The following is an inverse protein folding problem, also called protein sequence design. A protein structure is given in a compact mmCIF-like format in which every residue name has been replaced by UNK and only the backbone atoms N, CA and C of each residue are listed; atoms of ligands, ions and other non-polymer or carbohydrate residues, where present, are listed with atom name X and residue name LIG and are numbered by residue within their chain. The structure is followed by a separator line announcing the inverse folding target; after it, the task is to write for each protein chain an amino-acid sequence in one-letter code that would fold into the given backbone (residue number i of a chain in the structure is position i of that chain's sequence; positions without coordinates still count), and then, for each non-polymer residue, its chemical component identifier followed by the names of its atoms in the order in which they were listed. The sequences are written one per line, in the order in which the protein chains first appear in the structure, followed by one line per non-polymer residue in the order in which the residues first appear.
data_IF_536180462710
#
_entry.id   IF_536180462710
#
_cell.length_a   1.000
_cell.length_b   1.000
_cell.length_c   1.000
_cell.angle_alpha   90.00
_cell.angle_beta   90.00
_cell.angle_gamma   90.00
#
_symmetry.space_group_name_H-M   'P 1'
#
loop_
_entity.id
_entity.type
_entity.pdbx_description
1 polymer ?
#
# COMPACT_ATOMS: atom_id res chain seq x y z
N UNK A 1 28.29 19.14 10.14
CA UNK A 1 29.10 18.50 11.17
C UNK A 1 29.48 17.14 10.80
N UNK A 2 31.32 17.51 11.15
CA UNK A 2 32.18 15.96 11.10
C UNK A 2 32.13 15.20 11.77
N UNK A 3 31.83 14.27 10.69
CA UNK A 3 31.55 12.48 11.58
C UNK A 3 32.65 11.64 11.22
N UNK A 4 33.86 11.82 10.39
CA UNK A 4 35.10 11.62 10.65
C UNK A 4 36.01 10.24 11.45
N UNK A 5 35.49 11.02 12.81
CA UNK A 5 36.08 10.26 13.75
C UNK A 5 35.44 9.16 14.09
N UNK A 6 33.85 8.95 13.61
CA UNK A 6 32.90 8.38 13.71
C UNK A 6 33.08 7.21 12.85
N UNK A 7 33.33 7.09 11.42
CA UNK A 7 33.05 6.75 10.82
C UNK A 7 33.45 4.99 10.68
N UNK A 8 34.85 4.91 11.12
CA UNK A 8 35.26 3.47 11.33
C UNK A 8 34.51 2.69 12.26
N UNK A 9 33.76 3.45 13.35
CA UNK A 9 32.63 2.66 14.49
C UNK A 9 31.58 2.40 13.73
N UNK A 10 31.22 3.26 13.25
CA UNK A 10 29.60 3.61 12.34
C UNK A 10 29.92 1.95 11.25
N UNK A 11 30.38 2.27 10.78
CA UNK A 11 30.44 0.97 9.63
C UNK A 11 30.95 -0.25 10.09
N UNK A 12 32.20 -0.20 11.09
CA UNK A 12 32.29 -1.70 11.89
C UNK A 12 31.44 -2.20 12.79
N UNK A 13 30.09 -1.82 13.57
CA UNK A 13 28.87 -2.25 13.77
C UNK A 13 28.14 -2.62 12.71
N UNK A 14 28.09 -1.82 11.25
CA UNK A 14 27.01 -2.27 10.39
C UNK A 14 26.74 -3.67 10.21
N UNK A 15 29.15 -3.74 9.92
CA UNK A 15 29.03 -4.85 9.41
C UNK A 15 28.92 -6.23 10.55
N UNK A 16 28.95 -6.14 11.38
CA UNK A 16 28.52 -7.19 12.14
C UNK A 16 27.57 -7.37 12.49
N UNK A 17 26.42 -5.54 12.43
CA UNK A 17 24.76 -6.76 12.42
C UNK A 17 24.65 -6.82 11.11
N UNK A 18 25.16 -6.98 10.11
CA UNK A 18 24.66 -8.17 8.37
C UNK A 18 25.19 -9.72 9.36
N UNK A 19 25.78 -9.84 10.45
CA UNK A 19 25.90 -11.65 10.86
C UNK A 19 27.15 -11.95 9.76
N UNK A 20 27.60 -11.20 8.83
CA UNK A 20 28.61 -12.25 7.61
C UNK A 20 29.38 -13.09 8.59
N UNK A 21 29.40 -14.30 8.03
CA UNK A 21 30.09 -15.32 9.25
C UNK A 21 30.41 -16.67 8.03
N UNK A 22 31.77 -16.74 7.61
CA UNK A 22 32.14 -17.96 6.52
C UNK A 22 32.64 -18.97 7.46
N UNK A 23 32.61 -18.68 9.04
CA UNK A 23 33.19 -19.81 9.89
C UNK A 23 32.48 -20.68 9.94
N UNK A 24 32.40 -21.85 9.96
CA UNK A 24 31.94 -23.39 10.38
C UNK A 24 32.57 -23.46 11.74
N UNK A 25 31.38 -23.66 13.05
CA UNK A 25 31.32 -23.97 13.58
C UNK A 25 31.73 -22.97 15.07
N UNK A 26 31.55 -21.76 14.92
CA UNK A 26 31.30 -20.42 15.96
C UNK A 26 29.93 -20.22 15.62
N UNK A 27 28.64 -20.39 16.89
CA UNK A 27 28.21 -19.84 17.09
C UNK A 27 27.98 -18.27 17.97
N UNK A 28 27.28 -17.56 17.32
CA UNK A 28 27.21 -16.54 17.67
C UNK A 28 26.17 -16.55 18.96
N UNK A 29 26.72 -16.29 20.21
CA UNK A 29 25.51 -16.30 21.50
C UNK A 29 25.05 -15.27 21.70
N UNK A 30 24.06 -14.45 21.69
CA UNK A 30 23.84 -13.10 21.60
C UNK A 30 24.02 -12.06 20.77
N UNK A 31 22.83 -11.87 19.62
CA UNK A 31 22.84 -10.73 18.82
C UNK A 31 21.92 -9.75 19.49
N UNK A 32 22.85 -8.57 19.27
CA UNK A 32 22.36 -7.50 20.03
C UNK A 32 21.50 -6.65 18.72
N UNK A 33 20.43 -7.88 18.09
CA UNK A 33 19.54 -7.87 16.79
C UNK A 33 18.96 -6.03 16.61
N UNK A 34 19.22 -5.06 16.92
CA UNK A 34 18.38 -4.13 17.00
C UNK A 34 18.41 -3.76 15.54
N UNK A 35 17.15 -4.50 15.00
CA UNK A 35 16.65 -4.43 12.96
C UNK A 35 16.15 -3.21 13.30
N UNK A 36 16.48 -1.97 13.97
CA UNK A 36 16.65 -0.48 13.55
C UNK A 36 17.67 -0.18 12.87
N UNK A 37 18.67 -0.83 12.97
CA UNK A 37 20.32 -0.37 12.22
C UNK A 37 20.55 0.11 10.99
N UNK A 38 19.72 -1.28 9.91
CA UNK A 38 20.25 -0.69 8.69
C UNK A 38 19.37 0.49 7.76
N UNK A 39 18.07 0.84 8.06
CA UNK A 39 17.43 1.96 7.66
C UNK A 39 18.03 3.33 8.22
N UNK A 40 18.01 3.72 9.40
CA UNK A 40 18.84 4.86 9.98
C UNK A 40 19.90 4.37 9.19
N UNK A 41 21.36 3.75 8.72
CA UNK A 41 22.78 3.50 8.14
C UNK A 41 22.33 4.13 6.80
N UNK A 42 21.13 4.05 6.27
CA UNK A 42 20.80 4.63 4.74
C UNK A 42 20.58 5.31 4.68
N UNK A 43 20.13 6.39 5.67
CA UNK A 43 19.51 7.67 5.70
C UNK A 43 21.03 8.28 5.95
N UNK A 44 21.78 7.76 6.82
CA UNK A 44 23.32 8.23 7.06
C UNK A 44 23.97 8.50 6.23
N UNK A 45 24.07 7.51 5.53
CA UNK A 45 25.30 7.25 3.80
C UNK A 45 25.07 8.41 3.14
N UNK A 46 23.48 8.29 2.70
CA UNK A 46 22.74 9.21 1.80
C UNK A 46 22.84 10.70 2.31
N UNK A 47 23.13 11.35 4.04
CA UNK A 47 23.35 12.49 3.98
C UNK A 47 24.74 12.93 3.99
N UNK A 48 25.85 11.92 4.07
CA UNK A 48 27.42 11.87 4.19
C UNK A 48 27.97 11.91 3.23
N UNK A 49 27.22 11.58 1.87
CA UNK A 49 28.31 11.18 0.94
C UNK A 49 28.18 12.63 0.07
N UNK A 50 29.52 12.88 -0.67
CA UNK A 50 29.58 13.81 -1.08
C UNK A 50 30.24 14.85 -0.52
N UNK A 51 31.10 16.11 -0.64
CA UNK A 51 32.02 17.09 0.17
C UNK A 51 32.78 16.76 0.71
N UNK A 52 33.84 17.76 1.91
CA UNK A 52 34.53 17.33 2.19
C UNK A 52 35.18 16.43 3.62
N UNK A 53 33.60 16.21 3.45
CA UNK A 53 34.07 15.35 5.11
C UNK A 53 33.19 14.02 4.31
N UNK A 54 33.05 13.28 3.32
CA UNK A 54 32.29 12.13 2.63
C UNK A 54 33.10 10.73 3.38
N UNK A 55 31.77 10.32 3.30
CA UNK A 55 31.91 8.32 3.91
C UNK A 55 32.53 7.62 2.85
N UNK A 56 32.58 8.42 1.50
CA UNK A 56 32.35 6.93 0.72
C UNK A 56 33.60 6.09 0.61
N UNK A 57 35.13 6.58 1.00
CA UNK A 57 36.29 5.66 1.53
C UNK A 57 35.91 4.40 2.05
N UNK A 58 34.57 4.82 3.48
CA UNK A 58 33.98 3.80 4.42
C UNK A 58 32.91 2.59 3.68
N UNK A 59 32.59 3.12 2.36
CA UNK A 59 31.73 2.58 2.00
C UNK A 59 32.03 1.31 0.63
N UNK A 60 33.47 2.09 -0.16
CA UNK A 60 34.49 1.24 -0.79
C UNK A 60 34.74 0.08 0.06
N UNK A 61 35.76 0.48 1.01
CA UNK A 61 35.97 -0.69 1.66
C UNK A 61 35.08 -1.56 2.13
N UNK A 62 33.77 -1.00 2.53
CA UNK A 62 32.59 -2.39 3.45
C UNK A 62 32.25 -3.02 2.09
N UNK A 63 32.26 -2.30 0.78
CA UNK A 63 31.47 -3.15 0.17
C UNK A 63 32.26 -4.29 -0.74
N UNK A 64 33.78 -3.46 -0.66
CA UNK A 64 35.17 -4.52 -0.58
C UNK A 64 35.08 -6.18 0.44
N UNK A 65 34.46 -5.61 1.29
CA UNK A 65 34.60 -6.58 2.28
C UNK A 65 32.73 -7.67 2.52
N UNK A 66 32.30 -7.29 2.09
CA UNK A 66 30.76 -8.08 1.92
C UNK A 66 30.80 -8.55 0.27
N UNK A 67 31.59 -7.91 -0.60
CA UNK A 67 31.59 -8.54 -2.12
C UNK A 67 31.77 -10.12 -1.72
N UNK A 68 32.96 -10.99 -1.29
CA UNK A 68 32.65 -12.09 -1.26
C UNK A 68 31.82 -13.22 -0.64
N UNK A 69 30.80 -12.40 0.27
CA UNK A 69 29.89 -13.38 0.83
C UNK A 69 28.74 -13.19 0.11
N UNK A 70 28.82 -12.36 -1.40
CA UNK A 70 27.50 -12.13 -2.20
C UNK A 70 27.84 -12.83 -3.60
N UNK A 71 28.90 -13.98 -3.28
CA UNK A 71 28.84 -14.92 -4.40
C UNK A 71 28.08 -15.76 -4.02
N UNK A 72 27.34 -16.64 -6.01
CA UNK A 72 26.61 -17.39 -5.74
C UNK A 72 26.60 -18.50 -4.98
N UNK A 73 27.78 -19.04 -4.86
CA UNK A 73 28.63 -20.25 -4.42
C UNK A 73 28.60 -20.30 -2.42
N UNK A 74 28.74 -19.19 -1.89
CA UNK A 74 28.61 -18.55 -1.04
C UNK A 74 26.96 -18.86 -0.06
N UNK A 75 26.54 -19.93 -0.20
CA UNK A 75 25.58 -19.53 0.83
C UNK A 75 25.36 -19.53 2.52
N UNK A 76 24.56 -19.14 3.08
CA UNK A 76 24.64 -18.84 4.30
C UNK A 76 23.73 -18.53 4.97
N UNK A 77 23.21 -18.29 6.36
CA UNK A 77 22.05 -17.68 6.87
C UNK A 77 21.81 -16.13 6.33
N UNK A 78 22.65 -15.62 5.58
CA UNK A 78 22.50 -14.20 4.74
C UNK A 78 22.19 -14.27 3.82
N UNK A 79 21.99 -15.39 3.13
CA UNK A 79 21.64 -15.76 1.70
C UNK A 79 20.41 -16.83 1.87
N UNK A 80 19.88 -16.92 2.91
CA UNK A 80 19.41 -18.40 3.16
C UNK A 80 18.46 -18.28 2.02
N UNK A 81 18.36 -19.38 0.94
CA UNK A 81 16.80 -19.66 0.55
C UNK A 81 16.18 -20.11 1.08
N UNK A 82 14.59 -20.01 1.08
CA UNK A 82 13.68 -21.02 2.22
C UNK A 82 13.38 -21.89 1.46
N UNK A 83 13.66 -22.68 1.92
CA UNK A 83 13.21 -24.28 1.04
C UNK A 83 11.89 -24.30 0.37
N UNK A 84 11.49 -24.96 -0.71
CA UNK A 84 10.45 -23.90 -1.35
C UNK A 84 9.15 -25.26 -0.85
N UNK A 85 8.91 -26.13 -0.01
CA UNK A 85 8.60 -26.72 0.98
C UNK A 85 7.70 -26.24 1.78
N UNK A 86 8.42 -24.68 1.99
CA UNK A 86 7.99 -23.81 2.98
C UNK A 86 7.51 -22.35 2.57
N UNK A 87 7.73 -22.42 1.11
CA UNK A 87 6.81 -21.36 0.79
C UNK A 87 5.26 -21.15 0.89
N UNK A 88 5.17 -20.02 0.83
CA UNK A 88 3.64 -19.87 0.87
C UNK A 88 2.55 -19.69 -0.09
N UNK A 89 1.64 -20.91 0.28
CA UNK A 89 0.92 -20.74 -0.89
C UNK A 89 -0.73 -20.13 -1.10
N UNK A 90 -0.36 -20.15 -2.04
CA UNK A 90 -1.84 -19.19 -2.03
C UNK A 90 -2.98 -19.30 -0.98
N UNK A 91 -3.14 -20.40 -0.21
CA UNK A 91 -4.28 -21.30 0.54
C UNK A 91 -3.56 -20.56 1.82
N UNK A 92 -2.52 -19.85 2.34
CA UNK A 92 -1.54 -19.66 3.02
C UNK A 92 -2.20 -17.98 2.91
N UNK A 93 -1.99 -17.97 1.97
CA UNK A 93 -1.86 -16.14 2.03
C UNK A 93 -3.60 -15.76 2.01
N UNK A 94 -4.41 -16.82 1.72
CA UNK A 94 -5.41 -15.99 1.80
C UNK A 94 -6.06 -16.46 3.66
N UNK A 95 -5.79 -17.32 3.96
CA UNK A 95 -6.11 -17.63 5.47
C UNK A 95 -5.52 -16.27 6.51
N UNK A 96 -4.41 -15.91 5.78
CA UNK A 96 -3.41 -14.65 6.24
C UNK A 96 -4.60 -13.51 6.36
N UNK A 97 -4.83 -12.85 4.95
CA UNK A 97 -5.66 -12.43 4.56
C UNK A 97 -7.21 -12.22 5.15
N UNK A 98 -7.95 -13.59 5.50
CA UNK A 98 -8.71 -13.59 6.09
C UNK A 98 -9.19 -13.46 7.16
N UNK A 99 -7.56 -13.61 8.12
CA UNK A 99 -7.87 -13.10 9.81
C UNK A 99 -7.27 -12.07 10.13
N UNK A 100 -6.72 -11.16 9.10
CA UNK A 100 -5.86 -9.59 9.43
C UNK A 100 -7.08 -8.83 8.64
N UNK A 101 -7.85 -8.94 7.51
CA UNK A 101 -7.97 -7.79 7.20
C UNK A 101 -9.71 -7.19 7.87
N UNK A 102 -10.52 -7.67 8.76
CA UNK A 102 -11.02 -7.39 9.42
C UNK A 102 -10.70 -5.74 10.87
N UNK A 103 -9.48 -6.61 11.12
CA UNK A 103 -9.08 -5.90 12.16
C UNK A 103 -8.35 -5.06 11.51
N UNK A 104 -7.56 -4.58 10.57
CA UNK A 104 -7.35 -3.86 9.49
C UNK A 104 -8.38 -2.19 9.28
N UNK A 105 -9.29 -2.98 8.86
CA UNK A 105 -11.26 -2.52 8.40
C UNK A 105 -11.43 -1.27 9.35
N UNK A 106 -11.25 -1.80 10.95
CA UNK A 106 -11.59 -1.40 12.00
C UNK A 106 -10.88 -0.41 12.48
N UNK A 107 -9.07 -0.66 12.30
CA UNK A 107 -8.37 0.23 12.68
C UNK A 107 -7.99 1.21 12.18
N UNK A 108 -8.52 0.69 10.76
CA UNK A 108 -8.16 2.42 9.46
C UNK A 108 -9.48 3.88 9.79
N UNK A 109 -10.58 3.62 10.75
CA UNK A 109 -11.64 4.04 11.59
C UNK A 109 -11.05 4.49 13.31
N UNK A 110 -9.76 4.36 13.30
CA UNK A 110 -9.03 4.57 14.63
C UNK A 110 -8.56 6.17 14.78
N UNK A 111 -9.01 6.68 15.94
CA UNK A 111 -9.10 8.19 16.07
C UNK A 111 -7.45 8.69 16.36
N UNK A 112 -7.04 7.84 16.94
CA UNK A 112 -5.23 7.95 17.12
C UNK A 112 -4.25 8.54 16.19
N UNK A 113 -3.88 9.51 16.23
CA UNK A 113 -3.38 10.39 15.26
C UNK A 113 -1.98 10.20 14.81
N UNK A 114 -1.16 8.91 14.97
CA UNK A 114 0.19 8.92 15.21
C UNK A 114 0.14 8.21 14.01
N UNK A 115 -0.39 7.07 13.08
CA UNK A 115 -0.22 6.72 11.84
C UNK A 115 -1.62 6.64 11.22
N UNK A 116 -1.94 7.79 10.63
CA UNK A 116 -2.89 7.45 9.61
C UNK A 116 -3.03 6.81 8.50
N UNK A 117 -1.93 6.75 8.26
CA UNK A 117 -1.40 6.08 6.72
C UNK A 117 -1.09 4.74 6.79
N UNK A 118 -0.69 4.30 7.67
CA UNK A 118 -0.51 2.52 8.05
C UNK A 118 -1.56 1.94 7.82
N UNK A 119 -2.47 1.79 8.56
CA UNK A 119 -3.87 1.16 8.18
C UNK A 119 -4.45 1.01 6.34
N UNK A 120 -4.34 2.12 5.63
CA UNK A 120 -4.69 2.27 4.54
C UNK A 120 -3.44 1.42 3.67
N UNK A 121 -2.12 1.52 3.81
CA UNK A 121 -1.27 1.02 2.97
C UNK A 121 -0.88 -0.81 3.75
N UNK A 122 -1.42 -0.88 4.87
CA UNK A 122 -1.77 -2.71 4.99
C UNK A 122 -2.84 -3.22 4.19
N UNK A 123 -4.12 -2.50 4.51
CA UNK A 123 -5.06 -2.98 3.36
C UNK A 123 -4.65 -2.91 1.62
N UNK A 124 -4.14 -2.02 1.18
CA UNK A 124 -3.12 -2.12 0.00
C UNK A 124 -2.59 -2.75 -0.27
N UNK A 125 -1.71 -3.62 0.55
CA UNK A 125 -0.72 -4.84 0.71
C UNK A 125 -1.52 -5.65 0.72
N UNK A 126 -2.79 -5.92 0.88
CA UNK A 126 -3.87 -7.24 0.88
C UNK A 126 -4.22 -7.33 -0.19
N UNK A 127 -4.87 -5.75 -0.48
CA UNK A 127 -5.35 -5.76 -1.77
C UNK A 127 -4.65 -6.19 -3.11
N UNK A 128 -3.31 -6.25 -2.94
CA UNK A 128 -2.59 -6.60 -3.54
C UNK A 128 -2.19 -8.36 -3.41
N UNK A 129 -2.96 -8.82 -2.73
CA UNK A 129 -2.34 -10.56 -2.58
C UNK A 129 -3.47 -11.05 -2.80
N UNK A 130 -4.64 -10.72 -2.29
CA UNK A 130 -6.24 -11.10 -2.70
C UNK A 130 -7.02 -10.58 -3.13
N UNK A 131 -7.14 -9.92 -4.22
CA UNK A 131 -8.14 -8.72 -4.35
C UNK A 131 -9.22 -8.95 -4.63
N UNK A 132 -9.46 -10.37 -4.62
CA UNK A 132 -11.10 -10.73 -5.36
C UNK A 132 -11.59 -10.85 -3.92
N UNK A 133 -11.11 -10.92 -2.43
CA UNK A 133 -12.07 -11.04 -1.36
C UNK A 133 -11.66 -9.69 -0.64
N UNK A 134 -10.63 -8.77 -0.71
CA UNK A 134 -10.20 -7.74 -0.20
C UNK A 134 -11.18 -5.98 -0.42
N UNK A 135 -11.47 -6.08 -1.85
CA UNK A 135 -12.09 -5.27 -2.72
C UNK A 135 -13.44 -5.24 -2.55
N UNK A 136 -14.24 -6.42 -2.42
CA UNK A 136 -15.49 -6.55 -1.84
C UNK A 136 -15.82 -6.08 -0.47
N UNK A 137 -15.29 -6.57 0.46
CA UNK A 137 -15.58 -6.24 1.78
C UNK A 137 -14.98 -4.60 1.96
N UNK A 138 -13.57 -4.27 1.31
CA UNK A 138 -13.53 -2.73 1.77
C UNK A 138 -15.21 -1.79 0.98
N UNK A 139 -15.07 -2.18 -0.62
CA UNK A 139 -16.31 -1.56 -1.06
C UNK A 139 -17.62 -1.05 -0.22
N UNK A 140 -18.39 -2.49 0.47
CA UNK A 140 -19.47 -2.21 1.22
C UNK A 140 -18.81 -1.28 2.61
N UNK A 141 -17.83 -1.10 2.89
CA UNK A 141 -17.87 -0.02 3.79
C UNK A 141 -17.40 1.76 3.54
N UNK A 142 -16.68 1.81 1.72
CA UNK A 142 -16.82 2.77 1.27
C UNK A 142 -17.93 3.64 1.03
N UNK A 143 -18.60 2.84 0.16
CA UNK A 143 -20.07 3.19 -0.15
C UNK A 143 -20.91 3.86 1.10
N UNK A 144 -21.19 3.42 2.14
CA UNK A 144 -21.79 3.71 3.04
C UNK A 144 -21.34 5.27 3.61
N UNK A 145 -19.85 5.34 3.76
CA UNK A 145 -19.16 5.76 4.25
C UNK A 145 -19.26 7.17 3.52
N UNK A 146 -19.32 7.03 2.14
CA UNK A 146 -19.17 8.04 0.90
C UNK A 146 -20.72 8.75 1.79
N UNK A 147 -22.04 8.49 1.97
CA UNK A 147 -23.38 8.68 1.62
C UNK A 147 -23.26 9.36 2.95
N UNK A 148 -22.75 9.18 4.41
CA UNK A 148 -22.87 9.28 5.54
C UNK A 148 -22.28 10.97 5.99
N UNK A 149 -22.31 11.78 5.30
CA UNK A 149 -22.18 13.08 5.66
C UNK A 149 -22.10 14.03 6.87
N UNK A 150 -22.18 12.74 8.20
CA UNK A 150 -22.34 13.32 9.48
C UNK A 150 -21.71 12.91 10.21
N UNK A 151 -20.63 12.02 9.10
CA UNK A 151 -18.99 11.65 10.02
C UNK A 151 -17.89 11.83 9.39
N UNK A 152 -17.48 13.22 8.93
CA UNK A 152 -16.15 13.70 8.44
C UNK A 152 -14.72 12.86 8.18
N UNK A 153 -14.55 12.42 9.95
CA UNK A 153 -13.05 12.00 10.04
C UNK A 153 -12.96 10.37 9.07
N UNK A 154 -14.57 9.48 9.19
CA UNK A 154 -14.63 7.95 8.46
C UNK A 154 -14.51 8.63 7.34
N UNK A 155 -14.80 9.29 6.85
CA UNK A 155 -15.06 9.89 5.26
C UNK A 155 -13.67 10.21 4.51
N UNK A 156 -12.50 10.90 5.28
CA UNK A 156 -11.25 11.00 4.76
C UNK A 156 -10.80 10.14 4.82
N UNK A 157 -10.49 9.57 5.87
CA UNK A 157 -10.19 7.97 5.92
C UNK A 157 -10.49 7.05 5.03
N UNK A 158 -11.90 6.81 4.27
CA UNK A 158 -12.11 6.01 3.58
C UNK A 158 -11.24 6.19 2.03
N UNK A 159 -11.55 7.77 1.87
CA UNK A 159 -11.11 8.33 0.60
C UNK A 159 -9.71 7.76 0.53
N UNK A 160 -8.93 8.17 1.66
CA UNK A 160 -7.63 7.68 1.91
C UNK A 160 -6.93 6.85 1.48
N UNK A 161 -7.61 5.62 2.25
CA UNK A 161 -7.21 4.06 1.92
C UNK A 161 -7.67 3.84 -0.17
N UNK A 162 -8.98 4.52 -0.10
CA UNK A 162 -9.88 4.32 -1.65
C UNK A 162 -8.44 4.89 -3.19
N UNK A 163 -7.88 5.96 -2.48
CA UNK A 163 -6.91 6.39 -3.10
C UNK A 163 -5.27 5.48 -3.56
N UNK A 164 -5.03 5.06 -2.10
CA UNK A 164 -4.09 3.83 -2.35
C UNK A 164 -4.63 2.58 -3.19
N UNK A 165 -5.80 2.42 -2.98
CA UNK A 165 -6.40 1.12 -3.57
C UNK A 165 -6.68 1.26 -5.35
N UNK A 166 -6.64 2.45 -5.79
CA UNK A 166 -7.27 2.99 -6.85
C UNK A 166 -5.87 2.54 -7.92
N UNK A 167 -4.77 2.46 -7.96
CA UNK A 167 -4.17 2.01 -9.18
C UNK A 167 -4.40 0.15 -9.23
N UNK A 168 -4.19 -0.32 -7.53
CA UNK A 168 -4.55 -1.99 -8.00
C UNK A 168 -5.82 -1.92 -7.99
N UNK A 169 -7.27 -1.90 -8.12
CA UNK A 169 -8.31 -1.74 -8.42
C UNK A 169 -8.54 -1.16 -10.39
N UNK A 170 -7.97 -0.43 -10.85
CA UNK A 170 -7.53 -0.07 -12.25
C UNK A 170 -6.49 -1.13 -13.15
N UNK A 171 -5.35 -1.86 -12.22
CA UNK A 171 -4.69 -2.65 -12.43
C UNK A 171 -5.40 -4.10 -12.52
N UNK A 172 -6.47 -4.66 -11.68
CA UNK A 172 -7.27 -5.95 -11.58
C UNK A 172 -7.63 -6.20 -13.03
N UNK A 173 -7.01 -7.47 -13.07
CA UNK A 173 -7.74 -8.65 -14.35
C UNK A 173 -8.60 -9.75 -13.26
N UNK A 174 -9.77 -9.96 -13.99
CA UNK A 174 -10.62 -10.99 -13.29
C UNK A 174 -9.75 -12.17 -13.30
N UNK A 175 -9.18 -12.57 -12.54
CA UNK A 175 -8.41 -13.81 -12.32
C UNK A 175 -9.72 -15.24 -12.28
N UNK A 176 -9.42 -16.15 -13.09
CA UNK A 176 -10.13 -17.09 -12.89
C UNK A 176 -11.42 -17.87 -11.34
N UNK A 177 -10.59 -16.93 -10.30
CA UNK A 177 -11.49 -17.26 -8.83
C UNK A 177 -12.51 -16.86 -8.66
N UNK A 178 -12.88 -17.52 -7.64
CA UNK A 178 -14.26 -17.39 -6.88
C UNK A 178 -14.40 -15.87 -6.08
N UNK A 179 -14.59 -15.03 -6.82
CA UNK A 179 -14.98 -13.77 -6.26
C UNK A 179 -15.72 -13.86 -5.07
N UNK A 180 -15.43 -13.08 -3.71
CA UNK A 180 -16.59 -12.59 -3.06
C UNK A 180 -17.47 -12.22 -3.42
N UNK A 181 -18.89 -12.44 -3.05
CA UNK A 181 -19.81 -11.18 -3.85
C UNK A 181 -19.99 -10.09 -2.52
N UNK A 182 -20.39 -9.08 -3.09
CA UNK A 182 -20.46 -8.40 -2.24
C UNK A 182 -22.19 -8.27 -1.68
N UNK A 183 -22.21 -7.61 -0.74
CA UNK A 183 -23.93 -7.79 0.19
C UNK A 183 -24.79 -6.83 -1.17
N UNK A 184 -24.54 -6.18 -1.86
CA UNK A 184 -25.28 -5.31 -2.55
C UNK A 184 -24.73 -4.89 -4.21
N UNK A 185 -25.46 -4.71 -4.89
CA UNK A 185 -25.20 -4.35 -5.85
C UNK A 185 -25.26 -2.80 -5.83
N UNK A 186 -23.90 -2.29 -5.39
CA UNK A 186 -23.64 -0.80 -5.16
C UNK A 186 -24.07 0.15 -6.19
N UNK A 187 -23.77 -0.07 -7.27
CA UNK A 187 -23.42 0.22 -8.58
C UNK A 187 -24.85 0.72 -8.52
N UNK A 188 -25.75 -0.22 -8.83
CA UNK A 188 -27.60 0.03 -8.90
C UNK A 188 -27.90 0.76 -7.64
N UNK A 189 -27.64 0.62 -6.96
CA UNK A 189 -27.96 1.58 -5.56
C UNK A 189 -27.41 3.26 -6.14
N UNK A 190 -26.26 3.33 -6.24
CA UNK A 190 -25.66 4.56 -6.74
C UNK A 190 -27.12 5.39 -7.91
N UNK A 191 -26.69 4.37 -8.33
CA UNK A 191 -28.08 5.09 -10.11
C UNK A 191 -29.08 5.41 -9.43
N UNK A 192 -30.21 4.42 -8.73
CA UNK A 192 -31.42 4.83 -7.76
C UNK A 192 -31.36 5.92 -6.58
N UNK A 193 -30.07 6.64 -6.22
CA UNK A 193 -30.19 7.53 -5.62
C UNK A 193 -29.47 8.95 -5.85
N UNK A 194 -29.01 8.92 -7.49
CA UNK A 194 -28.29 9.89 -8.69
C UNK A 194 -29.29 10.79 -8.33
N UNK A 195 -29.18 12.48 -7.63
CA UNK A 195 -30.12 13.76 -8.34
C UNK A 195 -30.05 13.34 -10.21
N UNK A 196 -31.09 14.05 -10.00
CA UNK A 196 -31.96 14.67 -11.66
C UNK A 196 -31.05 15.59 -12.42
N UNK A 197 -30.66 16.47 -11.19
CA UNK A 197 -29.47 17.76 -11.58
C UNK A 197 -27.74 17.41 -11.47
N UNK A 198 -27.10 16.06 -11.49
CA UNK A 198 -26.08 16.32 -11.55
C UNK A 198 -25.16 16.48 -12.79
N UNK A 199 -24.18 17.25 -13.08
CA UNK A 199 -23.82 17.44 -13.92
C UNK A 199 -22.83 16.04 -15.22
N UNK A 200 -23.03 15.25 -13.84
CA UNK A 200 -22.68 13.79 -14.44
C UNK A 200 -24.02 12.94 -14.83
N UNK A 201 -25.13 13.52 -14.93
CA UNK A 201 -26.34 12.52 -14.92
C UNK A 201 -26.55 12.13 -16.10
N UNK A 202 -25.49 12.77 -17.26
CA UNK A 202 -26.04 12.20 -18.57
C UNK A 202 -24.75 11.24 -19.05
N UNK A 203 -23.97 10.87 -18.04
CA UNK A 203 -22.64 10.27 -18.46
C UNK A 203 -22.66 9.11 -17.20
N UNK A 204 -23.84 8.98 -16.66
CA UNK A 204 -24.51 7.71 -16.43
C UNK A 204 -24.05 6.21 -16.49
N UNK A 205 -23.15 5.33 -16.34
CA UNK A 205 -23.02 4.17 -16.79
C UNK A 205 -24.41 2.90 -17.70
N UNK A 206 -25.21 3.34 -17.04
CA UNK A 206 -26.26 2.72 -17.68
C UNK A 206 -27.13 3.38 -18.92
N UNK A 207 -27.12 4.97 -18.79
CA UNK A 207 -27.09 5.84 -20.20
C UNK A 207 -26.00 5.83 -21.37
N UNK A 208 -24.62 5.61 -20.89
CA UNK A 208 -23.36 5.72 -21.80
C UNK A 208 -23.66 3.95 -22.64
N UNK A 209 -24.04 3.29 -21.75
CA UNK A 209 -24.09 2.17 -22.15
C UNK A 209 -25.64 1.81 -23.30
N UNK A 210 -26.49 2.77 -22.85
CA UNK A 210 -27.15 2.73 -23.64
C UNK A 210 -27.22 3.47 -24.84
N UNK A 211 -26.57 4.68 -24.36
CA UNK A 211 -26.30 5.74 -25.77
C UNK A 211 -25.34 5.22 -27.21
N UNK A 212 -24.05 4.32 -26.45
CA UNK A 212 -23.00 3.52 -27.25
C UNK A 212 -23.42 2.10 -27.71
N UNK A 213 -23.88 1.70 -27.18
CA UNK A 213 -24.54 0.14 -27.32
C UNK A 213 -23.48 -0.83 -26.67
N UNK A 214 -22.73 -0.43 -25.88
CA UNK A 214 -21.62 -0.84 -25.53
C UNK A 214 -22.34 -1.46 -23.74
N UNK A 215 -22.00 -2.58 -23.84
CA UNK A 215 -22.15 -2.59 -22.22
C UNK A 215 -20.85 -2.48 -21.25
N UNK A 216 -20.82 -1.64 -20.81
CA UNK A 216 -19.79 -1.10 -20.39
C UNK A 216 -19.34 -1.97 -18.56
N UNK A 217 -20.57 -2.60 -17.97
CA UNK A 217 -20.76 -3.03 -16.78
C UNK A 217 -20.19 -4.84 -16.80
N UNK A 218 -20.77 -5.68 -17.97
CA UNK A 218 -20.03 -6.30 -18.58
C UNK A 218 -18.72 -6.62 -19.27
N UNK A 219 -18.00 -5.75 -19.77
CA UNK A 219 -16.68 -5.27 -20.57
C UNK A 219 -15.82 -4.85 -19.38
N UNK A 220 -15.80 -3.78 -18.46
CA UNK A 220 -15.03 -3.56 -17.79
C UNK A 220 -14.58 -4.75 -16.87
N UNK A 221 -13.02 -4.94 -16.24
CA UNK A 221 -13.58 -6.11 -15.50
C UNK A 221 -14.08 -5.86 -14.21
N UNK A 222 -14.08 -6.64 -13.11
CA UNK A 222 -14.92 -6.93 -11.27
C UNK A 222 -15.08 -5.98 -10.94
N UNK A 223 -13.93 -5.10 -10.47
CA UNK A 223 -13.84 -3.72 -10.04
C UNK A 223 -13.67 -2.63 -10.47
N UNK A 224 -12.97 -2.36 -12.15
CA UNK A 224 -12.60 -1.17 -12.52
C UNK A 224 -14.02 0.01 -12.53
N UNK A 225 -15.33 -0.39 -12.63
CA UNK A 225 -16.43 0.29 -12.97
C UNK A 225 -16.72 1.09 -11.76
N UNK A 226 -16.07 0.56 -10.41
CA UNK A 226 -16.47 1.01 -8.95
C UNK A 226 -15.81 2.31 -9.54
N UNK A 227 -14.39 2.56 -9.94
CA UNK A 227 -13.63 3.44 -9.91
C UNK A 227 -14.39 4.86 -10.66
N UNK A 228 -15.32 4.95 -11.38
CA UNK A 228 -16.16 5.93 -12.24
C UNK A 228 -17.09 6.70 -11.20
N UNK A 229 -17.56 5.71 -10.91
CA UNK A 229 -18.33 6.33 -9.26
C UNK A 229 -17.66 6.85 -8.23
N UNK A 230 -16.40 6.30 -7.83
CA UNK A 230 -15.87 7.27 -6.96
C UNK A 230 -14.80 8.77 -7.61
N UNK A 231 -14.68 9.03 -8.89
CA UNK A 231 -14.38 9.80 -9.09
C UNK A 231 -15.85 10.63 -9.35
N UNK A 232 -16.89 10.38 -9.72
CA UNK A 232 -18.41 11.21 -10.12
C UNK A 232 -18.20 11.72 -8.24
N UNK A 233 -18.22 11.30 -7.47
CA UNK A 233 -18.24 11.38 -6.20
C UNK A 233 -17.22 12.54 -5.76
N UNK A 234 -16.02 12.13 -6.05
CA UNK A 234 -15.02 13.06 -6.10
C UNK A 234 -15.11 14.44 -6.60
N UNK A 235 -16.11 14.07 -7.73
CA UNK A 235 -16.00 15.55 -8.58
C UNK A 235 -17.46 16.46 -7.96
N UNK A 236 -18.43 15.70 -7.42
CA UNK A 236 -19.43 16.40 -6.78
C UNK A 236 -18.90 16.59 -5.23
N UNK A 237 -18.20 16.33 -4.96
CA UNK A 237 -17.40 16.43 -3.84
C UNK A 237 -16.92 17.96 -3.17
N UNK A 238 -16.17 18.18 -5.01
CA UNK A 238 -16.18 19.75 -4.68
C UNK A 238 -17.26 20.66 -5.05
N UNK A 239 -18.09 20.77 -3.93
CA UNK A 239 -19.15 21.36 -3.96
C UNK A 239 -18.53 22.71 -2.84
N UNK A 240 -18.98 24.12 -3.52
CA UNK A 240 -18.10 25.14 -2.72
C UNK A 240 -19.10 25.25 -1.33
N UNK A 241 -19.71 24.72 -0.79
CA UNK A 241 -20.46 24.34 0.75
C UNK A 241 -20.25 24.12 1.54
N UNK A 242 -19.32 22.60 1.03
CA UNK A 242 -18.35 21.81 2.07
C UNK A 242 -17.08 22.22 2.26
N UNK A 243 -16.22 22.53 2.74
CA UNK A 243 -14.59 23.49 2.85
C UNK A 243 -14.41 22.21 2.83
N UNK A 244 -14.70 21.09 4.11
CA UNK A 244 -14.00 20.19 4.61
C UNK A 244 -13.86 18.88 3.06
N UNK A 245 -14.99 18.64 2.17
CA UNK A 245 -15.33 17.55 1.11
C UNK A 245 -14.30 18.25 0.13
N UNK A 246 -14.55 19.81 0.06
CA UNK A 246 -13.49 20.23 -0.84
C UNK A 246 -12.24 19.85 -1.20
N UNK A 247 -11.47 20.07 0.24
CA UNK A 247 -10.40 20.35 0.82
C UNK A 247 -10.11 18.57 0.81
N UNK A 248 -10.55 17.66 1.09
CA UNK A 248 -9.90 16.45 0.74
C UNK A 248 -10.17 15.93 -0.75
N UNK A 249 -11.20 16.46 -1.51
CA UNK A 249 -11.48 16.53 -2.89
C UNK A 249 -10.50 16.50 -3.97
N UNK A 250 -9.93 17.65 -2.81
CA UNK A 250 -8.62 18.73 -4.14
C UNK A 250 -7.42 18.05 -3.63
N UNK A 251 -7.33 17.37 -2.28
CA UNK A 251 -5.91 16.64 -1.87
C UNK A 251 -5.73 15.71 -2.57
N UNK A 252 -6.70 14.00 -3.06
CA UNK A 252 -6.86 13.28 -3.22
C UNK A 252 -6.48 13.51 -4.57
N UNK A 253 -6.66 14.55 -5.18
CA UNK A 253 -6.63 15.29 -6.92
C UNK A 253 -5.26 15.54 -7.32
N UNK A 254 -4.53 16.44 -6.44
CA UNK A 254 -3.17 16.71 -5.90
C UNK A 254 -2.03 15.12 -6.40
N UNK A 255 -2.56 14.28 -5.48
CA UNK A 255 -1.78 13.42 -5.13
C UNK A 255 -1.86 12.71 -6.44
N UNK A 256 -3.33 12.51 -7.04
CA UNK A 256 -2.86 11.80 -8.34
C UNK A 256 -2.18 12.36 -9.77
N UNK A 257 -1.61 13.77 -9.25
CA UNK A 257 -0.92 14.95 -10.54
C UNK A 257 0.42 14.48 -10.35
N UNK A 258 0.96 13.66 -9.25
CA UNK A 258 2.36 13.28 -9.02
C UNK A 258 2.75 11.63 -9.69
#
# INVERSE_FOLDING_TARGET
MDWRPLYDTIFTRIIRAMGLCIREGKIVVGDGSGSSSLDGFAKFVSSTIGGPYSCQKNIDRMMKMIEPFMHPSNESDHTAMVPKEFYLTDSDIKLFVNATLQSLLYSLYSKDGKSYDLPAKLVMVLGALEPDYVFPKFLEQVYPAMFAVCEPHRLTQTLDCMFELMYIIACHEKAGAAQQKMEKDWVEEMEKQRSTCSLLHDYSMQKLSNKHKWKIKENLSTFRYHLFYFFEILIAGIDINDVTKANISIHVSDNMSL
#
